data_IF_034945127089
#
_entry.id   IF_034945127089
#
_cell.length_a   1.000
_cell.length_b   1.000
_cell.length_c   1.000
_cell.angle_alpha   90.00
_cell.angle_beta   90.00
_cell.angle_gamma   90.00
#
_symmetry.space_group_name_H-M   'P 1'
#
loop_
_entity.id
_entity.type
_entity.pdbx_description
1 polymer ?
#
# COMPACT_ATOMS: atom_id res chain seq x y z
N UNK A 1 11.18 -11.10 12.29
CA UNK A 1 9.82 -10.89 12.16
C UNK A 1 9.72 -9.74 11.35
N UNK A 2 9.36 -9.42 9.89
CA UNK A 2 9.28 -8.24 9.09
C UNK A 2 8.39 -8.52 7.88
N UNK A 3 7.60 -9.51 8.10
CA UNK A 3 6.60 -9.19 6.49
C UNK A 3 5.40 -8.49 6.69
N UNK A 4 5.19 -8.35 8.18
CA UNK A 4 3.98 -7.26 8.16
C UNK A 4 3.80 -5.96 8.06
N UNK A 5 5.02 -5.26 7.46
CA UNK A 5 4.83 -3.56 7.28
C UNK A 5 4.18 -3.20 5.90
N UNK A 6 4.71 -4.00 4.84
CA UNK A 6 4.03 -3.85 3.80
C UNK A 6 3.15 -3.71 3.48
N UNK A 7 2.33 -4.44 3.74
CA UNK A 7 0.38 -4.99 4.29
C UNK A 7 -0.45 -4.09 4.60
N UNK A 8 0.67 -3.42 6.43
CA UNK A 8 -0.11 -2.31 6.72
C UNK A 8 0.82 -1.30 6.32
N UNK A 9 1.40 -0.41 5.77
CA UNK A 9 1.97 0.16 5.00
C UNK A 9 1.24 0.95 3.86
N UNK A 10 0.64 0.22 3.19
CA UNK A 10 -0.15 -0.33 1.78
C UNK A 10 -1.53 0.05 2.28
N UNK A 11 -1.93 -0.66 3.34
CA UNK A 11 -3.28 -0.51 3.72
C UNK A 11 -3.69 1.04 4.40
N UNK A 12 -2.52 1.86 4.76
CA UNK A 12 -2.83 3.28 5.19
C UNK A 12 -2.68 3.76 4.37
N UNK A 13 -2.17 3.90 3.50
CA UNK A 13 -1.74 4.95 2.09
C UNK A 13 -2.95 4.45 1.36
N UNK A 14 -3.63 3.55 1.08
CA UNK A 14 -4.82 3.42 0.46
C UNK A 14 -6.17 4.11 1.47
N UNK A 15 -6.02 3.81 2.72
CA UNK A 15 -7.07 4.36 3.43
C UNK A 15 -7.50 5.78 4.05
N UNK A 16 -6.31 6.46 3.24
CA UNK A 16 -5.88 8.03 3.38
C UNK A 16 -5.49 8.82 1.93
N UNK A 17 -5.68 7.92 1.02
CA UNK A 17 -5.68 8.55 -0.47
C UNK A 17 -5.83 10.26 -0.64
N UNK A 18 -7.40 10.47 -0.15
CA UNK A 18 -7.82 11.39 -0.21
C UNK A 18 -7.44 12.76 0.69
N UNK A 19 -6.68 11.88 1.26
CA UNK A 19 -6.21 13.04 2.17
C UNK A 19 -4.65 13.50 1.40
N UNK A 20 -4.27 12.85 0.34
CA UNK A 20 -3.20 12.88 -0.20
C UNK A 20 -2.76 13.70 -1.40
N UNK A 21 -2.24 14.92 -1.41
CA UNK A 21 -2.42 15.43 -2.65
C UNK A 21 -1.60 15.62 -3.66
N UNK A 22 -0.05 15.06 -3.17
CA UNK A 22 0.51 14.46 -4.32
C UNK A 22 1.79 13.26 -3.43
N UNK A 23 1.93 12.17 -3.69
CA UNK A 23 2.96 11.16 -3.04
C UNK A 23 3.69 10.68 -4.22
N UNK A 24 4.65 9.85 -4.03
CA UNK A 24 5.30 8.47 -4.46
C UNK A 24 6.03 8.12 -3.63
N UNK A 25 5.78 6.57 -3.87
CA UNK A 25 5.83 5.55 -2.42
C UNK A 25 6.67 4.50 -2.95
N UNK A 26 8.18 4.33 -2.38
CA UNK A 26 8.59 3.06 -3.28
C UNK A 26 8.60 1.58 -1.81
N UNK A 27 7.76 0.84 -2.16
CA UNK A 27 7.62 0.04 -0.54
C UNK A 27 7.87 -1.81 -1.29
N UNK A 28 7.91 -2.05 -0.33
CA UNK A 28 7.82 -4.02 -0.83
C UNK A 28 6.45 -4.01 -1.33
N UNK A 29 6.55 -5.38 -2.48
CA UNK A 29 5.30 -5.43 -2.74
C UNK A 29 4.46 -6.49 -1.94
N UNK A 30 3.21 -6.26 -1.34
CA UNK A 30 2.94 -7.32 -0.39
C UNK A 30 2.11 -9.18 -1.24
N UNK A 31 1.81 -8.76 -2.57
CA UNK A 31 1.73 -9.90 -3.26
C UNK A 31 2.86 -10.57 -3.26
N UNK A 32 4.14 -10.65 -3.32
CA UNK A 32 5.32 -11.27 -3.19
C UNK A 32 5.75 -12.11 -2.13
N UNK A 33 5.74 -13.28 -1.72
CA UNK A 33 5.83 -14.13 -0.48
C UNK A 33 7.16 -14.13 0.07
N UNK A 34 7.91 -12.73 -0.07
CA UNK A 34 9.19 -12.75 0.66
C UNK A 34 10.31 -12.35 0.01
N UNK A 35 11.18 -11.55 0.64
CA UNK A 35 12.43 -11.68 0.18
C UNK A 35 12.92 -10.36 -0.86
N UNK A 36 12.00 -9.93 -1.81
CA UNK A 36 12.65 -8.91 -2.87
C UNK A 36 12.63 -7.22 -2.17
N UNK A 37 13.35 -6.59 -2.36
CA UNK A 37 13.18 -5.36 -1.84
C UNK A 37 12.33 -4.29 -2.33
N UNK A 38 12.18 -2.96 -2.41
CA UNK A 38 11.18 -2.36 -2.56
C UNK A 38 10.79 -2.34 -4.15
N UNK A 39 9.88 -3.13 -4.62
CA UNK A 39 9.51 -3.69 -5.70
C UNK A 39 7.82 -3.30 -6.07
N UNK A 40 7.00 -2.26 -5.19
CA UNK A 40 6.09 -1.47 -5.85
C UNK A 40 5.93 -0.53 -5.52
N UNK A 41 5.90 0.82 -6.51
CA UNK A 41 6.10 2.04 -6.74
C UNK A 41 4.52 2.52 -6.62
N UNK A 42 3.75 3.15 -5.52
CA UNK A 42 2.26 3.77 -5.26
C UNK A 42 2.86 5.63 -5.80
N UNK A 43 2.33 5.85 -6.69
CA UNK A 43 1.79 6.91 -6.89
C UNK A 43 0.65 7.79 -6.45
N UNK A 44 0.04 8.99 -5.66
CA UNK A 44 -1.27 9.41 -5.50
C UNK A 44 -0.77 10.61 -6.22
N UNK A 45 -1.82 11.13 -7.51
CA UNK A 45 -1.85 12.12 -7.83
C UNK A 45 -3.45 13.28 -8.26
N UNK A 46 -3.70 14.18 -7.67
CA UNK A 46 -5.13 14.56 -7.73
C UNK A 46 -6.04 13.79 -7.51
N UNK A 47 -5.94 12.90 -6.22
CA UNK A 47 -6.62 11.93 -6.19
C UNK A 47 -6.76 10.74 -6.83
N UNK A 48 -6.27 10.27 -8.11
CA UNK A 48 -5.43 9.44 -8.74
C UNK A 48 -4.52 8.34 -7.94
N UNK A 49 -4.96 7.05 -8.19
CA UNK A 49 -4.04 5.87 -7.58
C UNK A 49 -3.21 4.97 -8.41
N UNK A 50 -2.21 4.87 -8.65
CA UNK A 50 -1.21 4.60 -9.66
C UNK A 50 -0.78 3.31 -8.71
N UNK A 51 -0.35 2.24 -8.87
CA UNK A 51 0.75 0.90 -8.65
C UNK A 51 1.14 0.24 -9.67
N UNK A 52 2.43 0.40 -9.40
CA UNK A 52 3.22 -0.17 -10.28
C UNK A 52 4.23 -1.34 -9.36
N UNK A 53 3.88 -2.79 -9.79
CA UNK A 53 5.08 -3.67 -9.39
C UNK A 53 6.00 -4.07 -10.29
N UNK A 54 7.30 -3.13 -10.21
CA UNK A 54 8.68 -3.84 -11.03
C UNK A 54 8.95 -5.53 -11.36
N UNK A 55 8.24 -6.77 -10.10
CA UNK A 55 8.24 -7.81 -10.43
C UNK A 55 6.99 -8.41 -11.29
N UNK A 56 5.92 -7.62 -11.80
CA UNK A 56 4.90 -8.12 -12.40
C UNK A 56 3.87 -8.11 -11.84
N UNK A 57 3.75 -8.22 -10.61
CA UNK A 57 2.08 -8.52 -9.74
C UNK A 57 1.33 -6.98 -10.55
N UNK A 58 0.22 -7.70 -10.52
CA UNK A 58 -1.34 -7.01 -11.20
C UNK A 58 -1.72 -6.16 -10.39
N UNK A 59 -2.59 -5.04 -10.29
CA UNK A 59 -3.42 -4.31 -9.54
C UNK A 59 -4.26 -5.29 -8.28
N UNK A 60 -4.96 -5.80 -8.86
CA UNK A 60 -5.80 -6.56 -8.06
C UNK A 60 -4.90 -8.26 -6.82
N UNK A 61 -4.20 -8.38 -7.59
CA UNK A 61 -3.15 -9.20 -6.70
C UNK A 61 -2.54 -8.67 -5.62
N UNK A 62 -2.24 -7.53 -6.03
CA UNK A 62 -1.65 -6.39 -4.60
C UNK A 62 -2.91 -6.14 -3.71
N UNK A 63 -4.05 -5.63 -4.20
CA UNK A 63 -4.89 -4.86 -3.23
C UNK A 63 -5.60 -6.75 -2.87
N UNK A 64 -5.57 -7.54 -3.28
CA UNK A 64 -6.06 -8.60 -3.05
C UNK A 64 -4.91 -9.25 -1.74
N UNK A 65 -3.75 -9.17 -1.78
CA UNK A 65 -2.77 -9.51 -0.73
C UNK A 65 -3.22 -8.68 0.33
N UNK A 66 -3.06 -7.17 0.23
CA UNK A 66 -3.66 -6.57 1.52
C UNK A 66 -5.37 -6.76 2.51
N UNK A 67 -6.43 -6.70 1.40
CA UNK A 67 -7.41 -6.70 2.01
C UNK A 67 -8.17 -7.81 2.24
N UNK A 68 -7.08 -9.13 1.80
CA UNK A 68 -8.23 -10.37 1.95
C UNK A 68 -8.75 -10.28 0.23
N UNK A 69 -8.40 -12.10 0.26
CA UNK A 69 -9.90 -11.85 -0.70
C UNK A 69 -11.38 -11.91 -0.46
N UNK A 70 -12.08 -10.84 -0.84
CA UNK A 70 -13.41 -10.10 -1.23
C UNK A 70 -13.39 -8.96 0.01
N UNK A 71 -12.99 -7.67 -0.02
CA UNK A 71 -13.24 -6.48 0.42
C UNK A 71 -13.81 -5.51 -0.46
N UNK A 72 -14.64 -5.49 -0.94
CA UNK A 72 -15.10 -3.77 -1.31
C UNK A 72 -15.93 -3.32 -0.13
N UNK A 73 -15.67 -2.23 0.36
CA UNK A 73 -16.23 -1.44 1.71
C UNK A 73 -15.45 -1.85 2.81
N UNK A 74 -13.98 -1.37 3.51
CA UNK A 74 -14.05 -0.88 4.52
C UNK A 74 -13.75 0.87 5.01
N UNK A 75 -13.70 0.71 6.58
CA UNK A 75 -13.43 2.99 6.60
C UNK A 75 -12.58 3.14 7.05
N UNK A 76 -12.37 4.55 7.05
CA UNK A 76 -11.65 5.62 6.99
C UNK A 76 -10.67 6.24 8.27
N UNK A 77 -10.55 5.19 9.38
CA UNK A 77 -9.72 6.02 10.44
C UNK A 77 -8.23 4.74 10.99
N UNK A 78 -7.63 5.07 10.38
CA UNK A 78 -5.99 4.67 11.06
C UNK A 78 -4.93 5.58 10.25
N UNK A 79 -5.56 7.17 10.33
CA UNK A 79 -4.17 8.26 9.73
C UNK A 79 -3.30 8.31 10.90
N UNK A 80 -3.48 7.81 12.09
CA UNK A 80 -2.51 8.08 13.27
C UNK A 80 -1.45 7.01 13.27
N UNK A 81 -1.90 5.70 13.09
CA UNK A 81 -0.74 4.73 13.01
C UNK A 81 -0.17 4.83 11.74
N UNK A 82 -0.24 5.48 10.27
CA UNK A 82 0.23 5.71 9.35
C UNK A 82 1.71 6.80 9.72
N UNK A 83 1.13 7.95 10.25
CA UNK A 83 2.14 9.04 10.65
C UNK A 83 3.44 8.28 11.69
N UNK A 84 3.21 7.13 12.61
CA UNK A 84 4.22 6.87 13.22
C UNK A 84 4.47 5.69 13.05
N UNK A 85 4.49 5.22 11.95
CA UNK A 85 5.53 4.21 11.00
C UNK A 85 6.55 4.49 9.77
N UNK A 86 5.87 5.91 9.23
CA UNK A 86 7.02 6.73 8.75
C UNK A 86 8.25 7.32 9.37
N UNK A 87 7.64 7.76 10.56
CA UNK A 87 8.85 8.27 11.45
C UNK A 87 10.07 7.26 12.13
N UNK A 88 9.39 6.06 11.91
CA UNK A 88 10.65 4.79 12.74
C UNK A 88 11.28 4.56 11.84
#
# INVERSE_FOLDING_TARGET
MQTNNAHEALAAVLDNRDKIDSATIVMQCPAHRGGLGASLEVTIEAGRLGMQCLCGCTQAEILAAVYGPGQEERPMDRFDEFINALAA
#
